data_IF_504304800740
#
_entry.id   IF_504304800740
#
_cell.length_a   1.000
_cell.length_b   1.000
_cell.length_c   1.000
_cell.angle_alpha   90.00
_cell.angle_beta   90.00
_cell.angle_gamma   90.00
#
_symmetry.space_group_name_H-M   'P 1'
#
loop_
_entity.id
_entity.type
_entity.pdbx_description
1 polymer ?
#
# COMPACT_ATOMS: atom_id res chain seq x y z
N UNK A 1 -12.30 6.35 -13.33
CA UNK A 1 -12.00 4.81 -13.30
C UNK A 1 -11.88 4.27 -12.11
N UNK A 2 -12.13 3.29 -11.55
CA UNK A 2 -11.47 2.72 -10.51
C UNK A 2 -10.89 1.21 -10.53
N UNK A 3 -9.97 1.24 -9.96
CA UNK A 3 -8.37 0.36 -9.65
C UNK A 3 -8.70 -0.43 -8.64
N UNK A 4 -8.73 -1.92 -8.42
CA UNK A 4 -8.33 -2.30 -7.38
C UNK A 4 -7.24 -2.79 -7.50
N UNK A 5 -6.53 -2.61 -5.88
CA UNK A 5 -5.04 -2.67 -6.11
C UNK A 5 -4.40 -3.95 -4.78
N UNK A 6 -4.44 -5.48 -5.03
CA UNK A 6 -3.82 -6.04 -3.79
C UNK A 6 -2.22 -5.77 -3.63
N UNK A 7 -1.89 -5.28 -2.23
CA UNK A 7 -0.88 -5.00 -2.15
C UNK A 7 -0.19 -6.02 -1.04
N UNK A 8 0.61 -6.60 -1.38
CA UNK A 8 1.35 -8.10 -0.66
C UNK A 8 2.48 -7.15 0.56
N UNK A 9 2.49 -7.65 1.47
CA UNK A 9 3.54 -7.26 2.57
C UNK A 9 4.62 -8.47 2.64
N UNK A 10 6.19 -8.69 2.31
CA UNK A 10 6.85 -9.34 3.14
C UNK A 10 8.06 -8.26 4.02
N UNK A 11 8.93 -9.38 4.38
CA UNK A 11 10.13 -9.20 5.04
C UNK A 11 11.07 -8.37 4.73
N UNK A 12 11.50 -7.40 5.18
CA UNK A 12 12.95 -6.58 4.81
C UNK A 12 13.85 -6.11 6.05
N UNK A 13 14.93 -7.16 5.78
CA UNK A 13 15.90 -7.40 6.76
C UNK A 13 16.75 -5.80 6.65
N UNK A 14 16.70 -5.20 5.56
CA UNK A 14 16.92 -3.47 5.92
C UNK A 14 15.78 -2.85 5.19
N UNK A 15 16.20 -1.81 5.68
CA UNK A 15 14.74 -0.90 4.85
C UNK A 15 14.63 -0.56 3.82
N UNK A 16 14.10 -1.33 2.47
CA UNK A 16 13.67 -0.49 1.01
C UNK A 16 12.44 0.35 1.50
N UNK A 17 12.37 1.78 2.59
CA UNK A 17 11.13 2.50 2.11
C UNK A 17 10.94 1.87 0.35
N UNK A 18 9.39 1.17 0.74
CA UNK A 18 9.06 1.58 -0.67
C UNK A 18 8.63 2.95 -1.77
N UNK A 19 9.38 3.61 -1.84
CA UNK A 19 9.68 4.77 -2.43
C UNK A 19 8.65 4.78 -3.86
N UNK A 20 7.38 5.09 -3.47
CA UNK A 20 6.84 4.78 -4.42
C UNK A 20 6.36 4.34 -5.47
N UNK A 21 5.27 3.63 -5.07
CA UNK A 21 4.51 2.50 -6.14
C UNK A 21 4.06 2.74 -7.31
N UNK A 22 4.62 2.70 -8.49
CA UNK A 22 3.32 3.60 -9.77
C UNK A 22 2.54 3.04 -9.72
N UNK A 23 1.71 3.28 -10.04
CA UNK A 23 -0.11 2.76 -10.83
C UNK A 23 0.63 3.37 -12.17
N UNK A 24 0.84 2.16 -12.73
CA UNK A 24 0.85 1.66 -14.40
C UNK A 24 0.02 2.13 -15.15
N UNK A 25 -0.33 2.78 -16.22
CA UNK A 25 -1.78 3.70 -16.97
C UNK A 25 -1.85 2.74 -18.09
N UNK A 26 -1.99 1.41 -18.15
CA UNK A 26 -2.49 0.72 -18.98
C UNK A 26 -4.04 0.49 -18.78
N UNK A 27 -5.01 1.26 -19.73
CA UNK A 27 -6.34 1.55 -19.82
C UNK A 27 -7.44 0.17 -19.71
N UNK A 28 -6.26 -0.78 -19.30
CA UNK A 28 -7.00 -2.03 -18.47
C UNK A 28 -7.34 -1.70 -17.50
N UNK A 29 -8.76 -1.83 -16.83
CA UNK A 29 -9.30 -2.38 -15.49
C UNK A 29 -9.05 -3.89 -15.05
N UNK A 30 -7.34 -4.11 -15.11
CA UNK A 30 -6.71 -5.15 -14.69
C UNK A 30 -6.59 -4.75 -13.18
N UNK A 31 -7.14 -5.76 -12.24
CA UNK A 31 -6.35 -5.91 -10.67
C UNK A 31 -5.20 -5.97 -10.90
N UNK A 32 -4.60 -4.85 -10.17
CA UNK A 32 -2.88 -4.51 -9.97
C UNK A 32 -2.04 -5.00 -8.64
N UNK A 33 -1.12 -5.74 -8.65
CA UNK A 33 -0.34 -6.32 -7.65
C UNK A 33 0.54 -5.23 -7.61
N UNK A 34 0.50 -4.97 -5.86
CA UNK A 34 1.94 -4.34 -5.66
C UNK A 34 2.32 -5.28 -4.45
N UNK A 35 3.78 -5.04 -4.87
CA UNK A 35 4.80 -6.11 -3.45
C UNK A 35 5.89 -5.04 -3.24
N UNK A 36 5.26 -4.78 -1.35
CA UNK A 36 6.24 -3.76 -0.45
C UNK A 36 6.92 -4.82 0.49
N UNK A 37 8.27 -4.46 0.16
CA UNK A 37 8.80 -4.97 1.18
C UNK A 37 8.47 -4.31 2.88
N UNK A 38 8.08 -4.22 3.89
CA UNK A 38 8.35 -3.22 5.24
C UNK A 38 8.80 -4.17 6.59
N UNK A 39 9.54 -3.47 7.29
CA UNK A 39 10.26 -3.61 8.31
C UNK A 39 8.46 -3.84 9.50
N UNK A 40 8.78 -5.27 9.84
CA UNK A 40 7.83 -5.37 11.25
C UNK A 40 8.19 -4.57 12.33
N UNK A 41 9.69 -4.17 12.67
CA UNK A 41 9.79 -2.81 13.72
C UNK A 41 8.83 -1.52 13.34
N UNK A 42 7.96 -1.72 12.12
CA UNK A 42 7.03 -0.34 12.12
C UNK A 42 5.89 -0.41 13.12
N UNK A 43 5.70 0.72 14.20
CA UNK A 43 4.59 0.32 15.07
C UNK A 43 3.07 1.42 13.92
N UNK A 44 2.39 1.13 14.77
CA UNK A 44 1.14 1.77 14.70
C UNK A 44 1.36 3.37 14.44
N UNK A 45 0.62 3.59 12.97
CA UNK A 45 0.29 5.49 12.82
C UNK A 45 1.94 5.03 11.97
N UNK A 46 3.07 3.98 11.89
CA UNK A 46 4.08 4.62 10.90
C UNK A 46 4.07 4.31 9.34
N UNK A 47 4.25 5.00 8.58
CA UNK A 47 4.12 5.09 7.02
C UNK A 47 5.08 3.81 6.88
N UNK A 48 4.36 2.80 6.03
CA UNK A 48 4.78 1.62 5.50
C UNK A 48 5.32 2.06 3.89
N UNK A 49 4.17 3.13 3.32
CA UNK A 49 4.61 3.06 2.01
C UNK A 49 3.57 4.24 1.32
N UNK A 50 3.61 5.08 -0.16
CA UNK A 50 2.84 5.16 -0.43
C UNK A 50 2.50 5.54 -1.84
N UNK A 51 1.29 5.21 -2.10
CA UNK A 51 1.09 5.03 -3.78
C UNK A 51 0.82 6.25 -4.64
N UNK A 52 1.92 6.06 -5.35
CA UNK A 52 2.36 7.47 -6.31
C UNK A 52 1.26 7.43 -7.47
N UNK A 53 0.71 8.47 -8.22
CA UNK A 53 0.12 8.99 -9.12
C UNK A 53 1.45 8.56 -10.26
N UNK A 54 1.18 7.93 -11.30
CA UNK A 54 2.19 8.01 -12.45
C UNK A 54 2.24 9.23 -13.16
N UNK A 55 2.72 9.64 -14.28
CA UNK A 55 3.03 10.96 -14.64
C UNK A 55 1.55 11.02 -15.29
N UNK A 56 1.22 10.51 -16.27
CA UNK A 56 -0.41 11.13 -16.97
C UNK A 56 -1.93 10.60 -15.31
N UNK A 57 -1.55 10.65 -14.68
CA UNK A 57 -2.38 10.49 -13.45
C UNK A 57 -2.09 12.42 -12.51
N UNK A 58 -0.54 12.42 -12.28
CA UNK A 58 -0.31 13.53 -11.93
C UNK A 58 -1.15 15.14 -12.02
N UNK A 59 -2.17 14.79 -13.21
CA UNK A 59 -3.23 16.16 -13.43
C UNK A 59 -4.22 15.64 -12.66
N UNK A 60 -5.17 14.82 -12.45
CA UNK A 60 -6.22 14.27 -11.70
C UNK A 60 -6.09 13.76 -10.34
N UNK A 61 -7.27 14.53 -9.40
CA UNK A 61 -7.41 14.01 -8.06
C UNK A 61 -7.78 12.43 -8.20
N UNK A 62 -6.54 11.94 -7.43
CA UNK A 62 -6.72 10.62 -7.02
C UNK A 62 -7.63 10.97 -5.67
N UNK A 63 -8.37 9.87 -5.59
CA UNK A 63 -8.99 9.43 -4.33
C UNK A 63 -8.52 7.72 -3.76
N UNK A 64 -7.79 7.59 -2.88
CA UNK A 64 -7.97 6.35 -2.22
C UNK A 64 -8.38 5.93 -1.04
N UNK A 65 -9.05 4.56 -0.98
CA UNK A 65 -10.31 3.97 -0.24
C UNK A 65 -9.92 2.53 0.36
N UNK A 66 -9.37 2.31 1.16
CA UNK A 66 -9.09 0.88 1.80
C UNK A 66 -10.65 -0.30 1.30
N UNK A 67 -10.26 -0.97 0.41
CA UNK A 67 -11.64 -2.25 0.61
C UNK A 67 -11.37 -3.30 1.78
N UNK A 68 -10.46 -3.63 1.91
CA UNK A 68 -9.89 -4.68 3.02
C UNK A 68 -8.63 -4.56 3.24
N UNK A 69 -8.18 -5.49 4.73
CA UNK A 69 -6.42 -5.08 4.94
C UNK A 69 -6.44 -4.68 6.27
N UNK A 70 -6.89 -5.43 7.35
CA UNK A 70 -7.04 -4.75 8.95
C UNK A 70 -5.69 -4.35 9.48
N UNK A 71 -4.34 -4.62 8.69
CA UNK A 71 -2.99 -3.93 9.04
C UNK A 71 -2.93 -2.78 9.02
N UNK A 72 -3.58 -2.45 8.40
CA UNK A 72 -2.93 -0.70 7.66
C UNK A 72 -4.52 0.12 7.62
N UNK A 73 -3.70 1.49 7.66
CA UNK A 73 -4.99 2.37 7.01
C UNK A 73 -4.59 3.10 5.91
N UNK A 74 -5.46 3.57 4.89
CA UNK A 74 -4.82 4.51 3.94
C UNK A 74 -5.40 6.29 4.03
N UNK A 75 -4.02 6.92 3.61
CA UNK A 75 -4.73 8.41 3.11
C UNK A 75 -5.45 8.61 1.92
N UNK A 76 -6.80 9.13 2.15
CA UNK A 76 -7.51 9.39 0.74
C UNK A 76 -6.89 10.16 -0.55
N UNK A 77 -6.68 10.84 0.47
CA UNK A 77 -6.16 12.15 -0.44
C UNK A 77 -4.57 12.04 -0.76
N UNK A 78 -3.82 11.69 -0.13
CA UNK A 78 -1.91 11.43 -0.54
C UNK A 78 -1.71 9.90 -0.91
N UNK A 79 -2.72 8.48 -0.84
CA UNK A 79 -2.12 7.13 -0.88
C UNK A 79 -1.17 6.87 0.16
N UNK A 80 -0.96 7.63 0.63
CA UNK A 80 -0.01 6.96 2.50
C UNK A 80 -0.73 5.64 3.25
N UNK A 81 0.02 5.04 2.86
CA UNK A 81 -0.18 3.43 3.68
C UNK A 81 0.32 3.72 4.95
N UNK A 82 -0.36 3.85 6.01
CA UNK A 82 0.22 3.23 7.75
C UNK A 82 -0.14 2.14 8.05
N UNK A 83 0.68 1.70 9.34
CA UNK A 83 0.15 0.52 9.82
C UNK A 83 -0.89 1.14 11.13
N UNK A 84 -1.90 0.07 10.86
CA UNK A 84 -3.29 0.67 11.64
C UNK A 84 -3.08 0.47 13.66
N UNK A 85 -3.90 1.52 13.79
CA UNK A 85 -3.76 1.66 15.18
C UNK A 85 -4.39 0.15 15.93
N UNK A 86 -3.38 -0.25 17.03
CA UNK A 86 -3.37 -1.54 17.91
C UNK A 86 -3.27 -2.52 17.31
N UNK A 87 -2.75 -2.30 15.55
CA UNK A 87 -1.92 -3.40 15.33
C UNK A 87 -0.77 -3.41 15.36
N UNK A 88 0.23 -4.56 14.85
CA UNK A 88 1.87 -4.89 14.65
C UNK A 88 1.65 -6.02 13.61
N UNK A 89 2.93 -5.67 12.93
CA UNK A 89 3.35 -6.35 11.99
C UNK A 89 4.39 -8.27 12.79
N UNK A 90 4.07 -9.04 12.20
CA UNK A 90 4.50 -10.33 12.87
C UNK A 90 4.75 -10.98 11.63
N UNK A 91 5.95 -11.48 10.95
CA UNK A 91 5.98 -12.16 9.73
C UNK A 91 6.47 -13.64 9.69
N UNK A 92 6.85 -14.02 11.14
CA UNK A 92 7.20 -15.35 11.53
C UNK A 92 5.61 -15.30 11.89
N UNK A 93 4.60 -15.21 12.44
CA UNK A 93 3.30 -15.98 12.31
C UNK A 93 2.27 -15.87 11.32
N UNK A 94 2.55 -14.10 10.64
CA UNK A 94 1.93 -14.62 9.07
C UNK A 94 2.77 -13.44 8.52
N UNK A 95 3.05 -14.82 7.47
CA UNK A 95 4.03 -14.42 6.40
C UNK A 95 3.85 -13.36 5.21
N UNK A 96 2.95 -13.34 5.16
CA UNK A 96 2.34 -12.10 4.40
C UNK A 96 1.27 -11.30 4.85
N UNK A 97 1.13 -10.35 4.56
CA UNK A 97 -0.33 -9.14 4.57
C UNK A 97 -0.82 -9.19 3.27
N UNK A 98 -2.10 -9.06 3.08
CA UNK A 98 -3.04 -8.55 1.75
C UNK A 98 -3.81 -7.25 2.23
N UNK A 99 -3.70 -6.25 1.32
CA UNK A 99 -4.39 -5.20 1.62
C UNK A 99 -5.39 -4.55 0.12
N UNK A 100 -6.59 -4.47 0.24
CA UNK A 100 -7.06 -3.91 -1.07
C UNK A 100 -7.40 -2.60 -1.60
N UNK A 101 -7.02 -1.93 -2.34
CA UNK A 101 -7.22 -0.78 -2.67
C UNK A 101 -7.90 -0.21 -3.61
N UNK A 102 -8.63 0.98 -3.62
CA UNK A 102 -9.34 1.35 -4.78
C UNK A 102 -9.43 3.03 -4.92
#
# INVERSE_FOLDING_TARGET
>A
MIHNYNCYFADAISAWEATGFNIPTNGANAAMTLTAKVPESKMAGETMFTIAATKEQSAKTLTYTKVSGDIATVASGTGVVTVATGKSLDFETTPSYVILIK
#
